data_IF_295845000709
#
_entry.id   IF_295845000709
#
_cell.length_a   1.000
_cell.length_b   1.000
_cell.length_c   1.000
_cell.angle_alpha   90.00
_cell.angle_beta   90.00
_cell.angle_gamma   90.00
#
_symmetry.space_group_name_H-M   'P 1'
#
loop_
_entity.id
_entity.type
_entity.pdbx_description
1 polymer ?
#
# COMPACT_ATOMS: atom_id res chain seq x y z
N UNK A 1 -5.08 -21.15 -26.04
CA UNK A 1 -5.06 -20.11 -25.92
C UNK A 1 -3.54 -19.93 -25.52
N UNK A 2 -2.48 -19.31 -25.63
CA UNK A 2 -1.16 -19.07 -25.17
C UNK A 2 -1.44 -17.58 -24.74
N UNK A 3 -0.90 -18.33 -23.39
CA UNK A 3 -0.55 -16.98 -22.48
C UNK A 3 0.38 -15.91 -22.90
N UNK A 4 0.09 -15.05 -23.31
CA UNK A 4 1.14 -13.97 -24.10
C UNK A 4 1.35 -13.51 -22.99
N UNK A 5 3.11 -13.30 -22.36
CA UNK A 5 3.31 -13.34 -21.05
C UNK A 5 3.49 -11.65 -21.26
N UNK A 6 3.46 -10.58 -20.62
CA UNK A 6 3.46 -9.16 -20.88
C UNK A 6 5.32 -9.29 -20.70
N UNK A 7 5.17 -8.68 -21.97
CA UNK A 7 7.15 -7.83 -22.66
C UNK A 7 7.28 -7.08 -21.28
N UNK A 8 8.96 -7.11 -21.48
CA UNK A 8 9.13 -6.34 -20.85
C UNK A 8 9.21 -4.57 -20.90
N UNK A 9 8.43 -4.08 -22.05
CA UNK A 9 7.93 -2.98 -22.12
C UNK A 9 6.76 -2.64 -21.50
N UNK A 10 6.14 -3.58 -20.96
CA UNK A 10 4.76 -3.27 -20.38
C UNK A 10 4.94 -3.01 -19.01
N UNK A 11 6.19 -2.77 -18.34
CA UNK A 11 6.30 -2.63 -16.85
C UNK A 11 6.95 -1.67 -16.43
N UNK A 12 7.30 -0.95 -17.48
CA UNK A 12 7.89 0.17 -17.12
C UNK A 12 7.17 1.80 -16.28
N UNK A 13 5.65 1.35 -16.29
CA UNK A 13 5.32 2.92 -15.66
C UNK A 13 3.89 2.91 -14.85
N UNK A 14 4.32 1.55 -13.88
CA UNK A 14 3.27 1.40 -12.78
C UNK A 14 3.92 1.36 -11.30
N UNK A 15 5.56 1.48 -10.99
CA UNK A 15 6.10 1.69 -9.62
C UNK A 15 5.20 3.15 -8.52
N UNK A 16 4.90 2.27 -7.34
CA UNK A 16 4.52 3.44 -6.40
C UNK A 16 5.13 5.03 -6.63
N UNK A 17 3.78 5.83 -6.43
CA UNK A 17 4.19 6.91 -6.90
C UNK A 17 3.83 8.21 -5.99
N UNK A 18 4.32 9.30 -5.78
CA UNK A 18 3.84 10.21 -4.90
C UNK A 18 2.11 10.40 -4.90
N UNK A 19 1.60 10.56 -6.06
CA UNK A 19 0.44 10.18 -6.10
C UNK A 19 -0.33 9.56 -5.84
N UNK A 20 -0.03 7.60 -5.93
CA UNK A 20 -0.53 6.65 -4.97
C UNK A 20 -1.04 6.74 -3.35
N UNK A 21 0.39 7.39 -3.31
CA UNK A 21 0.21 7.88 -1.71
C UNK A 21 -0.62 9.34 -1.12
N UNK A 22 -0.38 10.47 -2.31
CA UNK A 22 -1.26 11.27 -2.28
C UNK A 22 -2.99 10.96 -1.75
N UNK A 23 -3.23 9.91 -3.18
CA UNK A 23 -4.75 9.82 -3.29
C UNK A 23 -5.30 8.80 -1.74
N UNK A 24 -4.13 7.80 -1.35
CA UNK A 24 -4.19 6.80 0.01
C UNK A 24 -4.97 8.32 0.58
N UNK A 25 -4.02 9.03 1.00
CA UNK A 25 -3.54 9.78 2.13
C UNK A 25 -4.80 10.69 1.92
N UNK A 26 -5.67 11.80 1.07
CA UNK A 26 -6.27 12.23 0.93
C UNK A 26 -7.74 11.57 0.94
N UNK A 27 -7.81 10.57 0.58
CA UNK A 27 -9.39 9.84 0.88
C UNK A 27 -9.08 9.33 2.43
N UNK A 28 -8.42 8.83 3.16
CA UNK A 28 -8.13 8.85 4.19
C UNK A 28 -8.38 10.14 5.21
N UNK A 29 -8.32 11.30 5.02
CA UNK A 29 -8.54 13.01 5.30
C UNK A 29 -10.08 12.74 5.14
N UNK A 30 -10.72 12.58 3.92
CA UNK A 30 -12.11 12.63 3.39
C UNK A 30 -12.68 11.90 4.37
N UNK A 31 -12.54 10.72 5.13
CA UNK A 31 -13.15 9.37 5.79
C UNK A 31 -13.28 10.07 7.31
N UNK A 32 -11.73 10.60 7.36
CA UNK A 32 -11.83 11.20 9.09
C UNK A 32 -12.81 12.72 9.10
N UNK A 33 -12.91 13.66 8.37
CA UNK A 33 -13.73 14.67 8.28
C UNK A 33 -15.18 14.14 8.25
N UNK A 34 -16.03 13.47 7.37
CA UNK A 34 -17.32 13.01 7.48
C UNK A 34 -17.43 11.82 8.88
N UNK A 35 -16.01 11.04 9.53
CA UNK A 35 -16.70 10.50 11.01
C UNK A 35 -16.91 11.51 11.13
N UNK A 36 -16.24 12.86 11.99
CA UNK A 36 -16.53 13.71 12.79
C UNK A 36 -17.19 14.27 12.51
N UNK A 37 -18.11 14.95 11.40
CA UNK A 37 -19.51 15.33 10.98
C UNK A 37 -20.04 14.71 11.21
N UNK A 38 -20.37 12.85 11.34
CA UNK A 38 -21.01 12.42 11.69
C UNK A 38 -21.31 12.42 13.43
N UNK A 39 -19.89 12.54 14.28
CA UNK A 39 -20.31 12.30 15.29
C UNK A 39 -20.55 13.89 16.34
N UNK A 40 -20.33 15.12 15.55
CA UNK A 40 -21.18 16.39 15.95
C UNK A 40 -22.32 16.47 16.14
N UNK A 41 -23.11 15.53 14.53
CA UNK A 41 -24.63 15.65 14.28
C UNK A 41 -25.33 15.23 15.46
N UNK A 42 -24.19 13.53 15.95
CA UNK A 42 -25.08 13.08 17.03
C UNK A 42 -25.05 13.70 18.37
N UNK A 43 -24.51 14.99 18.24
CA UNK A 43 -24.42 16.06 20.28
C UNK A 43 -25.19 16.50 19.91
N UNK A 44 -26.07 17.13 18.31
CA UNK A 44 -27.30 18.00 18.35
C UNK A 44 -28.10 17.57 18.60
N UNK A 45 -28.54 16.11 18.74
CA UNK A 45 -29.95 15.54 18.54
C UNK A 45 -30.58 15.62 20.11
N UNK A 46 -31.67 16.00 20.49
CA UNK A 46 -31.94 16.18 21.87
C UNK A 46 -32.43 14.46 22.32
N UNK A 47 -31.24 14.57 23.31
CA UNK A 47 -31.31 13.15 24.46
C UNK A 47 -33.03 12.34 24.86
N UNK A 48 -34.24 12.90 24.31
CA UNK A 48 -35.19 11.86 24.68
C UNK A 48 -35.95 11.32 23.99
N UNK A 49 -35.06 11.11 22.89
CA UNK A 49 -35.36 10.61 21.68
C UNK A 49 -35.27 9.09 21.94
N UNK A 50 -35.76 8.07 22.72
CA UNK A 50 -35.68 6.89 22.39
C UNK A 50 -36.20 6.02 22.44
N UNK A 51 -35.17 4.91 20.68
CA UNK A 51 -34.11 3.93 21.41
C UNK A 51 -32.38 4.89 20.91
N UNK A 52 -32.09 5.85 21.12
CA UNK A 52 -30.97 6.11 20.48
C UNK A 52 -29.59 5.97 20.98
N UNK A 53 -30.14 5.88 22.03
CA UNK A 53 -28.65 4.95 23.07
C UNK A 53 -27.82 4.24 22.38
N UNK A 54 -28.49 3.01 21.85
CA UNK A 54 -27.31 1.83 21.76
C UNK A 54 -27.11 2.23 20.12
N UNK A 55 -27.53 2.76 19.23
CA UNK A 55 -27.16 3.03 18.01
C UNK A 55 -26.18 4.38 18.15
N UNK A 56 -26.34 5.51 19.03
CA UNK A 56 -25.16 6.31 19.11
C UNK A 56 -23.52 5.69 19.26
N UNK A 57 -23.78 4.59 20.82
CA UNK A 57 -22.96 4.06 20.82
C UNK A 57 -22.29 3.06 20.36
N UNK A 58 -22.89 2.57 19.49
CA UNK A 58 -22.12 1.78 18.32
C UNK A 58 -21.62 2.83 17.04
N UNK A 59 -22.65 3.80 17.01
CA UNK A 59 -21.83 5.13 15.77
C UNK A 59 -20.19 5.21 16.59
N UNK A 60 -20.38 5.66 17.79
CA UNK A 60 -19.49 6.51 18.99
C UNK A 60 -18.36 5.10 18.52
N UNK A 61 -18.50 4.34 18.71
CA UNK A 61 -17.38 2.66 19.20
C UNK A 61 -16.71 2.58 17.26
N UNK A 62 -18.02 2.87 16.70
CA UNK A 62 -17.18 2.96 15.09
C UNK A 62 -16.39 4.20 14.48
N UNK A 63 -16.79 5.35 14.66
CA UNK A 63 -15.74 6.12 14.88
C UNK A 63 -14.69 6.51 15.62
N UNK A 64 -14.35 5.83 16.86
CA UNK A 64 -13.23 5.35 17.43
C UNK A 64 -12.52 4.94 16.71
N UNK A 65 -12.85 2.86 16.17
CA UNK A 65 -12.28 2.87 15.40
C UNK A 65 -11.67 3.19 14.71
N UNK A 66 -12.33 4.02 13.57
CA UNK A 66 -11.70 4.32 12.56
C UNK A 66 -10.37 5.43 12.84
N UNK A 67 -10.37 5.87 14.17
CA UNK A 67 -9.64 7.20 14.90
C UNK A 67 -8.69 6.58 15.62
N UNK A 68 -8.26 5.55 15.80
CA UNK A 68 -7.64 4.89 17.26
C UNK A 68 -7.08 3.74 16.56
N UNK A 69 -7.53 2.98 15.43
CA UNK A 69 -6.88 1.64 15.01
C UNK A 69 -6.71 2.11 13.24
N UNK A 70 -7.88 2.78 12.58
CA UNK A 70 -7.66 2.48 11.46
C UNK A 70 -7.03 3.46 10.38
N UNK A 71 -7.19 4.77 10.73
CA UNK A 71 -6.35 5.84 10.45
C UNK A 71 -4.61 6.04 11.03
N UNK A 72 -4.23 5.85 12.17
CA UNK A 72 -3.46 5.94 12.44
C UNK A 72 -1.98 4.38 11.96
N UNK A 73 -3.09 3.52 11.86
CA UNK A 73 -2.01 2.58 10.19
C UNK A 73 -1.97 3.11 9.17
N UNK A 74 -3.03 3.80 8.80
CA UNK A 74 -2.82 4.28 7.47
C UNK A 74 -1.44 5.02 7.45
N UNK A 75 -1.61 5.69 8.59
CA UNK A 75 -0.81 7.39 8.49
C UNK A 75 0.55 6.73 9.08
N UNK A 76 0.84 5.43 9.41
CA UNK A 76 2.01 5.12 9.92
C UNK A 76 2.46 3.95 9.11
N UNK A 77 2.19 3.13 8.99
CA UNK A 77 2.48 1.62 8.09
C UNK A 77 2.49 1.40 6.65
N UNK A 78 1.59 2.69 5.99
CA UNK A 78 2.18 3.20 4.13
C UNK A 78 3.44 3.64 4.20
N UNK A 79 3.75 5.10 5.32
CA UNK A 79 5.32 5.81 4.84
C UNK A 79 6.19 4.67 5.26
N UNK A 80 6.08 4.13 6.54
CA UNK A 80 7.09 3.27 6.79
C UNK A 80 6.93 2.04 6.05
N UNK A 81 6.39 1.29 5.02
CA UNK A 81 6.57 0.22 4.16
C UNK A 81 7.47 0.52 3.00
N UNK A 82 6.98 1.87 3.03
CA UNK A 82 7.98 2.63 1.80
C UNK A 82 9.32 2.98 1.99
N UNK A 83 9.33 3.69 3.37
CA UNK A 83 10.63 3.43 4.24
C UNK A 83 11.69 2.29 4.12
N UNK A 84 11.02 0.99 4.83
CA UNK A 84 11.45 0.14 5.15
C UNK A 84 12.32 -0.20 3.98
N UNK A 85 11.38 -0.41 2.88
CA UNK A 85 11.36 -1.03 1.50
C UNK A 85 12.75 -0.29 0.79
N UNK A 86 12.87 1.48 0.71
CA UNK A 86 13.81 1.57 -0.08
C UNK A 86 15.16 1.56 1.12
N UNK A 87 15.26 1.40 2.29
CA UNK A 87 16.38 0.78 3.23
C UNK A 87 16.80 -0.64 2.38
N UNK A 88 15.88 -1.43 2.55
CA UNK A 88 16.36 -2.70 1.88
C UNK A 88 16.78 -2.78 0.99
N UNK A 89 16.06 -1.91 -0.45
CA UNK A 89 16.46 -1.39 -1.46
C UNK A 89 17.99 -1.15 -1.58
N UNK A 90 18.47 0.17 -0.81
CA UNK A 90 19.68 0.25 -1.40
C UNK A 90 20.77 -0.63 -0.46
N UNK A 91 20.72 -1.41 0.25
CA UNK A 91 21.64 -2.67 0.78
C UNK A 91 21.24 -3.62 -0.01
N UNK A 92 20.28 -3.91 -1.33
CA UNK A 92 20.40 -5.17 -2.18
C UNK A 92 20.84 -4.42 -3.09
N UNK A 93 20.99 -3.31 -3.87
CA UNK A 93 21.86 -2.50 -4.68
C UNK A 93 23.60 -2.57 -4.32
N UNK A 94 23.75 -2.22 -3.14
CA UNK A 94 24.92 -2.04 -2.93
C UNK A 94 25.55 -3.64 -2.72
N UNK A 95 24.78 -4.35 -2.22
CA UNK A 95 25.12 -5.99 -2.64
C UNK A 95 25.59 -6.70 -4.09
N UNK A 96 24.50 -6.59 -4.76
CA UNK A 96 24.52 -6.69 -6.02
C UNK A 96 25.58 -5.93 -6.75
N UNK A 97 25.94 -4.45 -6.65
CA UNK A 97 27.27 -3.47 -7.40
C UNK A 97 28.41 -4.10 -6.63
N UNK A 98 28.84 -4.75 -5.31
CA UNK A 98 29.90 -5.23 -4.97
C UNK A 98 30.18 -6.45 -5.66
N UNK A 99 29.21 -7.81 -5.89
CA UNK A 99 29.24 -8.56 -6.35
C UNK A 99 29.99 -8.52 -8.23
N UNK A 100 28.94 -7.55 -8.74
CA UNK A 100 29.59 -7.56 -10.24
C UNK A 100 30.97 -6.62 -10.50
N UNK A 101 30.90 -6.16 -9.47
CA UNK A 101 32.34 -5.37 -9.33
C UNK A 101 33.63 -6.64 -9.08
N UNK A 102 33.17 -7.49 -8.06
CA UNK A 102 33.99 -8.80 -8.21
C UNK A 102 33.97 -9.58 -9.12
N UNK A 103 33.03 -9.37 -10.17
CA UNK A 103 32.67 -10.33 -10.88
C UNK A 103 33.49 -9.30 -12.63
N UNK A 104 33.56 -8.79 -12.35
CA UNK A 104 34.55 -7.37 -13.25
C UNK A 104 35.80 -7.72 -12.90
N UNK A 105 36.72 -8.23 -12.03
CA UNK A 105 37.72 -8.30 -11.55
C UNK A 105 38.68 -9.57 -11.69
N UNK A 106 37.53 -10.59 -12.26
CA UNK A 106 38.02 -11.96 -12.44
C UNK A 106 38.60 -12.10 -13.68
N UNK A 107 39.70 -12.82 -14.07
CA UNK A 107 40.48 -12.84 -15.59
C UNK A 107 39.52 -13.24 -16.33
N UNK A 108 38.36 -13.71 -16.10
CA UNK A 108 37.50 -13.97 -17.97
C UNK A 108 36.49 -13.81 -17.30
N UNK A 109 36.37 -12.73 -16.36
CA UNK A 109 34.63 -11.82 -16.29
C UNK A 109 33.87 -12.34 -15.79
N UNK A 110 33.91 -14.02 -15.40
CA UNK A 110 32.53 -14.73 -15.22
C UNK A 110 31.87 -15.00 -13.89
N UNK A 111 30.78 -15.30 -13.39
CA UNK A 111 30.49 -15.29 -12.58
C UNK A 111 30.99 -16.82 -12.06
N UNK A 112 31.20 -16.81 -10.79
CA UNK A 112 31.28 -18.02 -9.84
C UNK A 112 30.27 -18.35 -9.46
N UNK A 113 29.75 -20.00 -9.48
CA UNK A 113 28.46 -20.56 -8.61
C UNK A 113 28.52 -19.70 -7.09
N UNK A 114 28.87 -19.74 -6.36
CA UNK A 114 28.63 -18.97 -5.02
C UNK A 114 28.37 -17.19 -5.44
N UNK A 115 29.01 -16.68 -6.89
CA UNK A 115 28.71 -15.38 -6.81
C UNK A 115 26.64 -15.33 -7.29
N UNK A 116 27.05 -16.28 -8.29
CA UNK A 116 25.47 -16.82 -8.69
C UNK A 116 24.14 -16.94 -7.60
N UNK A 117 24.62 -17.72 -6.41
CA UNK A 117 24.05 -18.25 -5.14
C UNK A 117 23.58 -16.72 -5.03
N UNK A 118 24.80 -15.89 -5.06
CA UNK A 118 24.49 -14.79 -3.33
C UNK A 118 23.81 -13.48 -4.30
N UNK A 119 23.72 -13.12 -5.51
CA UNK A 119 23.03 -12.50 -6.76
C UNK A 119 21.63 -12.97 -6.43
N UNK A 120 21.26 -14.40 -6.38
CA UNK A 120 19.86 -15.40 -6.47
C UNK A 120 18.84 -14.73 -4.92
N UNK A 121 19.78 -15.23 -3.86
CA UNK A 121 19.46 -15.18 -2.30
C UNK A 121 19.41 -13.50 -2.14
N UNK A 122 20.29 -12.43 -2.82
CA UNK A 122 19.96 -10.75 -2.31
C UNK A 122 18.50 -10.52 -2.98
N UNK A 123 18.38 -11.09 -4.03
CA UNK A 123 16.90 -10.53 -5.44
C UNK A 123 15.77 -11.47 -4.72
N UNK A 124 15.95 -12.77 -3.85
CA UNK A 124 14.95 -13.26 -3.03
C UNK A 124 14.58 -12.87 -1.89
N UNK A 125 15.56 -12.68 -1.01
CA UNK A 125 15.22 -11.25 0.11
C UNK A 125 14.38 -9.89 -0.25
N UNK A 126 14.89 -9.34 -1.64
CA UNK A 126 13.75 -8.17 -2.03
C UNK A 126 13.19 -8.34 -2.28
N UNK A 127 12.48 -10.20 -3.06
CA UNK A 127 10.98 -9.81 -3.35
C UNK A 127 10.36 -10.38 -2.28
N UNK A 128 10.82 -11.07 -1.12
CA UNK A 128 9.93 -11.40 0.20
C UNK A 128 9.77 -10.34 0.46
N UNK A 129 10.54 -9.53 0.85
CA UNK A 129 9.95 -8.17 1.60
C UNK A 129 8.92 -7.17 0.52
N UNK A 130 9.12 -7.18 -0.21
CA UNK A 130 8.54 -6.41 -1.42
C UNK A 130 6.77 -7.15 -1.03
N UNK A 131 6.53 -8.70 -1.02
CA UNK A 131 5.78 -9.56 -0.79
C UNK A 131 5.41 -8.90 0.58
N UNK A 132 5.62 -8.91 1.34
CA UNK A 132 5.61 -8.37 3.03
C UNK A 132 4.60 -6.90 3.06
N UNK A 133 5.31 -6.09 2.25
CA UNK A 133 4.79 -4.79 1.94
C UNK A 133 3.21 -4.60 1.55
N UNK A 134 2.82 -5.40 -0.04
CA UNK A 134 2.12 -6.01 -0.28
C UNK A 134 0.74 -6.76 0.29
N UNK A 135 1.51 -7.22 1.49
CA UNK A 135 0.46 -8.20 2.33
C UNK A 135 0.11 -7.20 3.81
N UNK A 136 0.62 -5.82 4.03
CA UNK A 136 0.64 -4.85 5.22
C UNK A 136 -0.30 -3.98 4.58
N UNK A 137 -0.55 -3.98 2.94
CA UNK A 137 -2.04 -3.38 2.39
C UNK A 137 -3.03 -3.79 2.32
N UNK A 138 -2.78 -5.52 1.73
CA UNK A 138 -3.68 -6.04 1.83
C UNK A 138 -5.00 -6.52 3.32
N UNK A 139 -3.62 -6.74 4.48
CA UNK A 139 -4.66 -6.83 5.85
C UNK A 139 -5.73 -5.30 6.01
N UNK A 140 -4.84 -4.07 5.32
CA UNK A 140 -5.34 -2.66 5.88
C UNK A 140 -7.30 -2.93 4.66
N UNK A 141 -6.82 -3.32 3.87
CA UNK A 141 -8.18 -3.45 2.85
C UNK A 141 -9.17 -4.11 3.26
N UNK A 142 -9.01 -5.29 4.09
CA UNK A 142 -9.60 -5.85 4.65
C UNK A 142 -10.13 -5.71 6.05
N UNK A 143 -9.39 -4.47 6.51
CA UNK A 143 -9.92 -4.29 8.37
C UNK A 143 -11.14 -3.13 7.26
N UNK A 144 -10.39 -2.12 6.49
CA UNK A 144 -11.15 -0.79 6.14
C UNK A 144 -12.51 -1.77 5.61
N UNK A 145 -12.64 -2.73 4.76
CA UNK A 145 -13.90 -3.46 4.59
C UNK A 145 -14.90 -4.02 5.46
N UNK A 146 -14.00 -3.99 6.58
CA UNK A 146 -14.96 -4.36 8.00
C UNK A 146 -15.76 -3.22 8.65
N UNK A 147 -15.04 -2.12 8.62
CA UNK A 147 -15.55 -1.03 8.75
C UNK A 147 -16.95 -0.17 7.56
N UNK A 148 -15.96 -0.26 6.36
CA UNK A 148 -17.40 -0.35 5.69
C UNK A 148 -18.97 -1.08 6.43
N UNK A 149 -18.29 -2.08 6.29
CA UNK A 149 -20.05 -3.10 6.28
C UNK A 149 -19.91 -2.22 7.83
N UNK A 150 -19.85 -1.72 9.44
CA UNK A 150 -20.23 -1.72 10.30
C UNK A 150 -20.81 -0.12 10.10
N UNK A 151 -20.21 0.49 9.21
CA UNK A 151 -21.27 1.87 8.51
C UNK A 151 -22.62 1.56 8.18
N UNK A 152 -22.38 0.71 6.82
CA UNK A 152 -23.87 0.19 5.99
C UNK A 152 -24.96 -0.23 6.91
N UNK A 153 -24.47 -1.22 8.12
CA UNK A 153 -25.23 -1.80 8.87
C UNK A 153 -25.68 -0.90 9.86
N UNK A 154 -25.43 0.19 10.26
CA UNK A 154 -25.51 1.31 11.14
C UNK A 154 -26.56 2.56 10.26
N UNK A 155 -25.92 2.34 8.95
CA UNK A 155 -27.20 3.35 8.39
C UNK A 155 -28.15 2.24 7.86
N UNK A 156 -28.38 1.45 7.60
CA UNK A 156 -29.64 0.52 7.67
C UNK A 156 -30.24 0.57 8.73
N UNK A 157 -29.62 0.56 10.43
CA UNK A 157 -30.44 0.48 11.41
C UNK A 157 -30.97 1.90 11.77
N UNK A 158 -30.25 3.08 11.16
CA UNK A 158 -30.80 4.01 11.39
C UNK A 158 -32.12 4.78 10.34
N UNK A 159 -32.00 4.01 9.12
CA UNK A 159 -33.25 4.19 8.13
C UNK A 159 -34.47 3.39 8.39
N UNK A 160 -34.07 2.41 8.95
CA UNK A 160 -35.38 1.36 9.31
C UNK A 160 -35.96 2.23 10.68
N UNK A 161 -35.10 3.15 11.34
CA UNK A 161 -36.21 4.09 13.21
C UNK A 161 -36.33 5.39 12.14
N UNK A 162 -37.54 5.31 11.59
CA UNK A 162 -37.96 6.81 10.92
C UNK A 162 -38.52 7.66 12.12
N UNK A 163 -38.47 7.64 13.08
CA UNK A 163 -39.04 8.51 13.87
C UNK A 163 -38.05 9.44 14.68
N UNK A 164 -36.65 8.90 14.20
CA UNK A 164 -35.61 9.54 15.04
C UNK A 164 -34.26 10.19 13.83
N UNK A 165 -34.48 9.94 12.80
CA UNK A 165 -33.67 10.28 11.46
C UNK A 165 -33.30 11.27 10.94
N UNK A 166 -33.02 12.21 11.10
CA UNK A 166 -32.83 13.08 10.19
C UNK A 166 -32.03 12.82 8.69
N UNK A 167 -32.58 13.65 7.46
CA UNK A 167 -31.76 13.47 6.04
C UNK A 167 -30.81 13.77 6.18
N UNK A 168 -29.97 14.63 7.01
CA UNK A 168 -28.60 14.96 7.44
C UNK A 168 -27.98 13.88 7.82
N UNK A 169 -28.20 13.05 8.60
CA UNK A 169 -27.24 12.25 9.48
C UNK A 169 -27.53 10.82 8.53
N UNK A 170 -28.42 10.65 7.68
CA UNK A 170 -28.47 9.87 6.61
C UNK A 170 -27.37 10.28 5.68
N UNK A 171 -27.58 11.35 4.94
CA UNK A 171 -26.26 11.60 3.76
C UNK A 171 -25.04 11.73 4.37
N UNK A 172 -24.94 12.27 5.52
CA UNK A 172 -23.66 11.75 6.62
C UNK A 172 -23.11 10.25 6.45
N UNK A 173 -23.99 9.62 6.95
CA UNK A 173 -23.17 8.14 6.48
C UNK A 173 -23.15 7.57 5.26
N UNK A 174 -23.67 8.36 4.13
CA UNK A 174 -23.75 8.06 2.67
C UNK A 174 -22.04 8.50 2.62
N UNK A 175 -21.74 9.70 2.56
CA UNK A 175 -21.13 10.49 2.12
C UNK A 175 -19.66 9.67 2.69
N UNK A 176 -20.24 9.06 4.16
CA UNK A 176 -18.51 8.65 4.55
C UNK A 176 -18.18 7.54 4.01
N UNK A 177 -19.69 6.52 3.65
CA UNK A 177 -19.31 5.45 2.96
C UNK A 177 -18.61 5.33 1.35
N UNK A 178 -19.09 6.74 0.59
CA UNK A 178 -18.13 7.02 -0.88
C UNK A 178 -16.70 7.22 -0.29
N UNK A 179 -16.70 8.25 0.54
CA UNK A 179 -15.21 8.27 1.26
C UNK A 179 -13.90 6.79 1.52
N UNK A 180 -14.80 6.11 1.88
CA UNK A 180 -14.10 5.45 1.83
C UNK A 180 -14.26 4.10 1.01
N UNK A 181 -15.12 4.49 0.15
CA UNK A 181 -14.82 3.36 -1.33
C UNK A 181 -13.40 4.11 -2.04
N UNK A 182 -13.49 5.50 -1.67
CA UNK A 182 -12.23 5.97 -2.57
C UNK A 182 -10.82 5.98 -1.90
N UNK A 183 -11.20 5.41 -0.34
CA UNK A 183 -10.10 5.20 -0.34
C UNK A 183 -9.05 3.70 -0.56
N UNK A 184 -10.53 2.57 -0.33
CA UNK A 184 -10.00 1.29 -0.78
C UNK A 184 -9.82 1.67 -2.07
N UNK A 185 -10.61 1.87 -3.11
CA UNK A 185 -9.83 2.51 -4.44
C UNK A 185 -8.63 2.74 -4.75
N UNK A 186 -7.84 3.69 -4.06
CA UNK A 186 -6.47 4.31 -4.01
C UNK A 186 -5.42 3.32 -3.15
N UNK A 187 -5.86 2.53 -1.86
CA UNK A 187 -5.46 1.12 -1.38
C UNK A 187 -5.20 -0.03 -2.14
N UNK A 188 -6.01 -0.35 -3.15
CA UNK A 188 -6.38 -1.21 -4.22
C UNK A 188 -5.51 -1.08 -5.38
N UNK A 189 -5.32 0.44 -5.64
CA UNK A 189 -3.95 0.77 -6.50
C UNK A 189 -2.69 0.68 -5.93
N UNK A 190 -2.55 1.09 -4.88
CA UNK A 190 -1.10 1.01 -3.84
C UNK A 190 -0.93 -0.65 -3.95
N UNK A 191 -1.22 -1.68 -3.88
CA UNK A 191 -1.50 -2.90 -3.50
C UNK A 191 -1.06 -3.62 -4.78
N UNK A 192 -1.86 -2.83 -6.00
CA UNK A 192 -1.44 -3.35 -7.07
C UNK A 192 -0.09 -2.86 -7.63
N UNK A 193 0.60 -1.78 -7.33
CA UNK A 193 2.07 -1.29 -7.63
C UNK A 193 2.91 -1.89 -7.03
N UNK A 194 2.48 -2.64 -5.52
CA UNK A 194 3.29 -3.32 -5.40
C UNK A 194 3.57 -4.90 -5.72
N UNK A 195 2.21 -5.36 -6.26
CA UNK A 195 2.58 -6.65 -6.83
C UNK A 195 3.45 -6.99 -7.93
N UNK A 196 2.97 -5.61 -8.91
CA UNK A 196 4.20 -5.21 -9.84
C UNK A 196 5.55 -4.81 -9.47
N UNK A 197 5.97 -4.53 -8.40
CA UNK A 197 7.34 -4.08 -8.24
C UNK A 197 7.53 -5.82 -7.54
N UNK A 198 7.16 -6.34 -6.95
CA UNK A 198 7.28 -7.85 -6.82
C UNK A 198 6.99 -8.69 -8.26
N UNK A 199 6.63 -8.73 -8.90
CA UNK A 199 6.74 -9.66 -10.42
C UNK A 199 7.88 -8.89 -10.94
N UNK A 200 8.13 -7.82 -11.00
CA UNK A 200 10.01 -7.50 -11.68
C UNK A 200 10.66 -8.09 -10.98
N UNK A 201 10.79 -8.59 -9.73
CA UNK A 201 11.99 -9.09 -9.04
C UNK A 201 11.76 -10.69 -9.32
N UNK A 202 10.41 -11.28 -9.18
CA UNK A 202 10.72 -12.19 -9.44
C UNK A 202 10.76 -13.11 -11.23
N UNK A 203 10.71 -11.66 -12.11
CA UNK A 203 10.94 -11.95 -13.31
C UNK A 203 12.66 -11.74 -13.65
N UNK A 204 13.20 -11.38 -12.72
CA UNK A 204 14.70 -11.21 -12.97
C UNK A 204 15.20 -12.49 -12.19
N UNK A 205 14.64 -12.64 -11.28
CA UNK A 205 15.58 -13.90 -10.32
C UNK A 205 15.49 -15.22 -11.51
N UNK A 206 14.03 -15.46 -11.93
CA UNK A 206 14.03 -16.53 -13.04
C UNK A 206 14.66 -16.69 -13.71
N UNK A 207 15.02 -15.36 -14.72
CA UNK A 207 15.95 -15.00 -15.82
C UNK A 207 17.41 -15.30 -15.06
N UNK A 208 17.94 -14.53 -13.98
CA UNK A 208 19.07 -15.20 -13.69
C UNK A 208 19.57 -16.76 -13.47
N UNK A 209 18.16 -17.38 -13.02
CA UNK A 209 18.48 -19.01 -12.54
C UNK A 209 18.40 -19.91 -14.02
N UNK A 210 17.96 -19.21 -15.06
CA UNK A 210 18.33 -19.95 -16.32
C UNK A 210 19.99 -19.21 -17.02
N UNK A 211 20.25 -17.99 -16.76
CA UNK A 211 21.14 -17.60 -17.26
C UNK A 211 22.19 -17.79 -16.74
N UNK A 212 23.41 -18.60 -17.48
CA UNK A 212 24.55 -19.06 -16.76
C UNK A 212 25.82 -18.66 -16.68
N UNK A 213 25.63 -17.65 -17.64
CA UNK A 213 27.14 -16.92 -17.98
C UNK A 213 26.64 -15.15 -18.30
N UNK A 214 25.56 -14.99 -18.56
CA UNK A 214 25.50 -13.44 -18.93
C UNK A 214 24.43 -12.43 -17.51
N UNK A 215 25.01 -12.64 -16.64
CA UNK A 215 24.00 -11.83 -15.31
C UNK A 215 24.38 -10.40 -15.47
N UNK A 216 25.64 -9.81 -16.13
CA UNK A 216 25.41 -8.26 -16.19
C UNK A 216 23.91 -7.73 -17.41
N UNK A 217 23.70 -8.46 -17.90
CA UNK A 217 22.55 -8.04 -19.02
C UNK A 217 21.47 -8.30 -18.03
N UNK A 218 21.30 -9.32 -17.38
CA UNK A 218 19.96 -9.23 -16.74
C UNK A 218 20.21 -8.65 -15.50
N UNK A 219 20.78 -8.03 -15.07
CA UNK A 219 21.28 -6.86 -13.58
C UNK A 219 20.86 -5.20 -14.29
N UNK A 220 21.25 -5.11 -15.40
CA UNK A 220 21.26 -3.71 -16.28
C UNK A 220 19.69 -3.41 -16.43
N UNK A 221 18.71 -4.39 -16.21
CA UNK A 221 17.79 -4.08 -16.61
C UNK A 221 16.86 -4.17 -15.06
N UNK A 222 17.03 -3.70 -14.28
CA UNK A 222 16.73 -3.68 -12.92
C UNK A 222 16.62 -2.01 -12.61
N UNK A 223 17.57 -1.57 -13.66
CA UNK A 223 18.12 0.05 -13.60
C UNK A 223 18.40 0.84 -12.62
N UNK A 224 19.06 0.02 -10.93
CA UNK A 224 19.12 0.37 -10.19
C UNK A 224 19.26 1.47 -9.83
N UNK A 225 20.04 2.29 -10.30
CA UNK A 225 20.56 3.28 -10.29
C UNK A 225 19.43 4.45 -10.38
N UNK A 226 18.34 4.35 -11.09
CA UNK A 226 16.90 5.20 -11.50
C UNK A 226 16.12 4.74 -10.38
N UNK A 227 16.10 3.42 -10.54
CA UNK A 227 14.85 3.01 -9.61
C UNK A 227 15.58 3.40 -7.91
N UNK A 228 16.70 3.46 -7.49
CA UNK A 228 17.09 3.87 -6.14
C UNK A 228 16.45 5.81 -5.88
N UNK A 229 17.13 6.57 -7.01
CA UNK A 229 16.74 7.86 -7.23
C UNK A 229 14.90 7.99 -6.85
N UNK A 230 14.23 7.29 -7.86
CA UNK A 230 12.92 7.38 -7.79
C UNK A 230 12.10 6.92 -5.87
N UNK A 231 13.20 5.65 -5.72
CA UNK A 231 12.32 5.27 -4.46
C UNK A 231 13.00 6.18 -3.15
N UNK A 232 14.32 7.00 -3.34
CA UNK A 232 14.87 8.13 -2.48
C UNK A 232 13.58 9.33 -2.53
N UNK A 233 13.65 9.74 -3.78
CA UNK A 233 12.68 11.06 -3.65
C UNK A 233 11.41 10.86 -3.12
N UNK A 234 10.93 9.42 -3.54
CA UNK A 234 9.56 9.21 -2.98
C UNK A 234 9.56 9.12 -1.28
N UNK A 235 10.49 8.62 -0.43
CA UNK A 235 10.34 8.10 0.59
C UNK A 235 10.70 9.99 1.55
N UNK A 236 11.57 10.59 0.63
CA UNK A 236 11.85 12.10 1.27
C UNK A 236 10.84 13.16 1.22
N UNK A 237 9.58 12.56 0.12
CA UNK A 237 8.27 13.71 -0.07
C UNK A 237 7.52 13.14 0.88
N UNK A 238 7.37 11.72 1.26
CA UNK A 238 6.40 11.58 2.88
C UNK A 238 6.78 11.89 4.20
N UNK A 239 8.63 11.93 4.32
CA UNK A 239 8.79 12.54 5.50
C UNK A 239 9.15 14.02 5.82
N UNK A 240 8.91 14.89 4.44
CA UNK A 240 8.92 16.34 4.81
C UNK A 240 10.29 16.61 4.86
N UNK A 241 11.03 16.02 4.54
CA UNK A 241 12.72 16.36 3.90
C UNK A 241 12.66 16.88 2.65
N UNK A 242 12.48 18.33 2.51
CA UNK A 242 12.92 19.07 1.38
C UNK A 242 13.85 19.66 1.50
#
# INVERSE_FOLDING_TARGET
MKDVMPTTNDIQNNEITAEHLQCVFSAAASVTGDAALIFEAMYEEPMYLYPADEHLLKTKCQTQQWNDVICPKILKEIPQSVADFFEQFQLTADNLRHIVIAINLQPDQKATEAQHYAISDTLYDTLVQTGMHQKTITDLLQLIEQYANNIRENLQTWTANRDFTTDTIQNLFENQLQSIQQLQDALQTLRNAWNLTKLKFSTIISDIEIAVDDYPAHLTRLNLQAALKEWEKLTKSLLGDT
#
